data_IF_042767624334
#
_entry.id   IF_042767624334
#
_cell.length_a   1.000
_cell.length_b   1.000
_cell.length_c   1.000
_cell.angle_alpha   90.00
_cell.angle_beta   90.00
_cell.angle_gamma   90.00
#
_symmetry.space_group_name_H-M   'P 1'
#
loop_
_entity.id
_entity.type
_entity.pdbx_description
1 polymer ?
#
# COMPACT_ATOMS: atom_id res chain seq x y z
N UNK A 1 14.18 1.07 0.66
CA UNK A 1 12.52 1.56 1.35
C UNK A 1 12.35 3.14 1.45
N UNK A 2 13.25 3.87 2.32
CA UNK A 2 12.72 5.15 2.47
C UNK A 2 12.97 6.19 1.84
N UNK A 3 13.23 5.78 0.46
CA UNK A 3 13.28 6.72 -0.81
C UNK A 3 12.44 6.53 -1.72
N UNK A 4 11.49 5.62 -1.80
CA UNK A 4 10.30 5.04 -2.51
C UNK A 4 9.06 5.87 -1.78
N UNK A 5 8.74 6.32 -0.38
CA UNK A 5 8.15 6.87 0.63
C UNK A 5 8.13 8.51 -0.08
N UNK A 6 9.00 8.86 -0.16
CA UNK A 6 9.19 10.46 -1.08
C UNK A 6 9.10 10.20 -2.37
N UNK A 7 9.48 9.49 -2.93
CA UNK A 7 9.08 9.15 -4.63
C UNK A 7 7.84 9.29 -4.98
N UNK A 8 6.62 8.39 -4.40
CA UNK A 8 5.23 8.31 -4.34
C UNK A 8 4.96 9.53 -3.78
N UNK A 9 4.99 10.34 -3.18
CA UNK A 9 4.68 11.61 -2.54
C UNK A 9 4.77 12.80 -3.37
N UNK A 10 5.66 12.37 -4.57
CA UNK A 10 5.83 13.45 -6.05
C UNK A 10 5.46 12.75 -6.93
N UNK A 11 5.34 11.44 -7.17
CA UNK A 11 4.95 10.62 -8.08
C UNK A 11 3.11 10.92 -8.67
N UNK A 12 2.72 11.17 -7.63
CA UNK A 12 0.73 11.83 -7.61
C UNK A 12 1.04 12.79 -7.92
N UNK A 13 1.76 13.71 -8.50
CA UNK A 13 1.07 15.19 -9.55
C UNK A 13 1.70 15.36 -10.82
N UNK A 14 2.74 14.66 -11.38
CA UNK A 14 2.43 13.99 -12.53
C UNK A 14 1.27 12.92 -13.12
N UNK A 15 0.17 13.74 -13.42
CA UNK A 15 -0.87 12.90 -13.98
C UNK A 15 -0.73 12.59 -15.78
N UNK A 16 -0.45 12.21 -16.10
CA UNK A 16 -0.53 11.82 -17.87
C UNK A 16 0.19 9.95 -17.74
N UNK A 17 -0.91 9.35 -18.58
CA UNK A 17 -0.42 8.06 -19.07
C UNK A 17 0.56 8.07 -19.93
N UNK A 18 1.94 8.15 -19.80
CA UNK A 18 2.39 7.25 -20.40
C UNK A 18 3.94 6.80 -19.56
N UNK A 19 3.79 5.15 -20.18
CA UNK A 19 4.81 4.45 -19.45
C UNK A 19 6.40 4.79 -20.20
N UNK A 20 6.96 5.08 -19.78
CA UNK A 20 8.58 5.34 -19.99
C UNK A 20 9.48 4.04 -20.12
N UNK A 21 9.07 3.61 -21.38
CA UNK A 21 10.23 2.37 -21.33
C UNK A 21 11.83 3.08 -21.34
N UNK A 22 12.35 2.84 -20.30
CA UNK A 22 13.78 3.35 -20.27
C UNK A 22 15.02 2.38 -20.83
N UNK A 23 15.75 2.67 -22.01
CA UNK A 23 16.57 2.16 -22.09
C UNK A 23 17.70 1.74 -21.23
N UNK A 24 18.05 0.33 -21.01
CA UNK A 24 19.09 -0.56 -20.13
C UNK A 24 20.59 -0.18 -20.77
N UNK A 25 21.16 0.91 -20.27
CA UNK A 25 22.59 1.03 -20.97
C UNK A 25 23.21 0.97 -19.64
N UNK A 26 23.77 -0.89 -19.69
CA UNK A 26 24.52 -1.39 -18.95
C UNK A 26 26.18 -0.70 -18.65
N UNK A 27 26.37 -0.50 -17.62
CA UNK A 27 27.26 0.01 -16.64
C UNK A 27 27.41 -1.14 -15.96
N UNK A 28 28.84 -2.20 -15.47
CA UNK A 28 28.88 -2.82 -15.15
C UNK A 28 29.88 -1.98 -13.66
N UNK A 29 29.45 -2.60 -12.84
CA UNK A 29 30.41 -2.20 -11.18
C UNK A 29 30.22 -3.04 -10.08
N UNK A 30 30.84 -4.27 -10.03
CA UNK A 30 30.88 -4.98 -9.22
C UNK A 30 30.95 -4.13 -7.64
N UNK A 31 29.86 -4.70 -6.73
CA UNK A 31 29.85 -4.61 -5.28
C UNK A 31 28.84 -5.77 -4.72
N UNK A 32 29.35 -6.75 -4.97
CA UNK A 32 28.31 -8.00 -4.25
C UNK A 32 28.86 -8.26 -2.70
N UNK A 33 27.14 -7.59 -2.33
CA UNK A 33 27.28 -7.62 -1.19
C UNK A 33 26.13 -9.08 -1.70
N UNK A 34 26.29 -9.76 -1.46
CA UNK A 34 25.64 -11.51 -1.56
C UNK A 34 24.50 -11.60 -0.52
N UNK A 35 23.45 -11.17 -0.78
CA UNK A 35 22.79 -11.93 0.52
C UNK A 35 22.05 -13.03 -0.06
N UNK A 36 22.44 -14.20 0.47
CA UNK A 36 22.50 -15.37 0.53
C UNK A 36 21.00 -15.87 0.56
N UNK A 37 20.52 -15.97 0.10
CA UNK A 37 19.06 -16.58 -0.16
C UNK A 37 19.59 -18.14 -0.02
N UNK A 38 18.83 -18.67 1.35
CA UNK A 38 19.25 -20.52 1.59
C UNK A 38 18.22 -20.79 -0.30
N UNK A 39 18.72 -21.64 -0.69
CA UNK A 39 18.68 -22.65 -2.12
C UNK A 39 17.57 -23.32 -1.53
N UNK A 40 16.67 -23.86 -1.91
CA UNK A 40 15.96 -25.04 -2.20
C UNK A 40 15.40 -25.78 -0.94
N UNK A 41 14.04 -25.84 -0.66
CA UNK A 41 13.74 -26.68 -0.09
C UNK A 41 12.56 -27.75 -0.92
N UNK A 42 12.95 -29.10 -1.22
CA UNK A 42 12.22 -30.09 -1.38
C UNK A 42 10.98 -30.61 -0.50
N UNK A 43 9.83 -30.55 -0.53
CA UNK A 43 8.95 -31.19 -0.03
C UNK A 43 8.34 -31.15 1.70
N UNK A 44 7.67 -30.13 1.70
CA UNK A 44 7.11 -30.19 2.69
C UNK A 44 6.29 -28.57 2.54
N UNK A 45 4.90 -28.50 2.04
CA UNK A 45 3.69 -27.97 2.24
C UNK A 45 3.30 -27.31 3.51
N UNK A 46 3.83 -28.23 4.40
CA UNK A 46 3.23 -27.56 6.24
C UNK A 46 4.24 -26.72 6.46
N UNK A 47 5.65 -26.88 6.45
CA UNK A 47 6.59 -25.71 7.51
C UNK A 47 6.40 -24.15 7.01
N UNK A 48 6.69 -24.56 5.58
CA UNK A 48 7.16 -23.12 4.67
C UNK A 48 6.05 -21.89 4.71
N UNK A 49 5.25 -22.59 4.99
CA UNK A 49 3.42 -21.46 4.80
C UNK A 49 3.61 -20.27 6.36
N UNK A 50 3.99 -21.75 7.61
CA UNK A 50 4.13 -21.16 8.54
C UNK A 50 5.10 -19.79 8.54
N UNK A 51 6.31 -20.25 8.50
CA UNK A 51 7.72 -19.42 8.61
C UNK A 51 7.52 -18.13 7.98
N UNK A 52 7.14 -18.02 6.42
CA UNK A 52 6.31 -16.77 5.83
C UNK A 52 5.69 -16.14 6.16
N UNK A 53 4.50 -16.66 6.99
CA UNK A 53 3.65 -15.82 7.59
C UNK A 53 3.99 -15.22 8.98
N UNK A 54 4.96 -15.94 10.34
CA UNK A 54 5.09 -15.74 10.94
C UNK A 54 6.77 -14.43 10.68
N UNK A 55 7.52 -14.30 9.35
CA UNK A 55 8.28 -13.41 9.09
C UNK A 55 7.86 -12.16 8.64
N UNK A 56 6.64 -12.65 8.37
CA UNK A 56 5.39 -10.95 7.74
C UNK A 56 4.80 -10.38 8.87
N UNK A 57 4.62 -11.13 10.19
CA UNK A 57 3.94 -10.55 11.43
C UNK A 57 5.27 -9.42 11.91
N UNK A 58 6.29 -10.42 12.31
CA UNK A 58 7.65 -10.09 12.24
C UNK A 58 7.98 -8.53 12.05
N UNK A 59 7.64 -8.10 10.48
CA UNK A 59 8.46 -7.20 10.19
C UNK A 59 7.40 -5.94 10.23
N UNK A 60 6.06 -6.38 10.44
CA UNK A 60 5.26 -4.83 10.27
C UNK A 60 5.05 -4.55 11.68
N UNK A 61 5.22 -5.80 12.63
CA UNK A 61 4.82 -5.04 14.23
C UNK A 61 6.44 -4.01 14.74
N UNK A 62 7.39 -4.35 13.75
CA UNK A 62 8.74 -3.88 14.39
C UNK A 62 9.05 -2.57 13.61
N UNK A 63 8.61 -1.85 12.39
CA UNK A 63 8.66 -0.91 11.61
C UNK A 63 7.93 0.62 12.08
N UNK A 64 7.99 0.94 13.34
CA UNK A 64 7.97 2.15 12.92
C UNK A 64 8.88 3.06 12.27
N UNK A 65 8.35 3.35 10.79
CA UNK A 65 9.06 4.44 10.42
C UNK A 65 9.30 6.07 10.82
N UNK A 66 9.65 6.59 10.48
CA UNK A 66 10.25 7.92 11.44
C UNK A 66 11.21 8.74 9.96
N UNK A 67 11.02 10.02 9.64
CA UNK A 67 11.86 10.69 8.89
C UNK A 67 13.11 10.75 9.56
N UNK A 68 14.17 11.08 8.54
CA UNK A 68 15.84 11.31 9.03
C UNK A 68 15.57 12.79 9.12
N UNK A 69 16.78 13.43 9.34
CA UNK A 69 17.01 14.83 9.61
C UNK A 69 16.83 15.80 8.55
N UNK A 70 17.64 15.08 7.49
CA UNK A 70 16.95 15.86 5.93
C UNK A 70 15.97 15.88 5.29
N UNK A 71 15.17 14.48 5.81
CA UNK A 71 13.97 14.52 4.63
C UNK A 71 12.80 15.81 4.20
N UNK A 72 13.26 16.41 5.20
CA UNK A 72 12.06 17.96 5.31
C UNK A 72 12.53 18.75 4.07
N UNK A 73 13.84 18.56 4.19
CA UNK A 73 14.54 19.76 3.21
C UNK A 73 14.71 19.11 1.66
N UNK A 74 14.94 18.13 1.71
CA UNK A 74 14.57 17.14 0.53
C UNK A 74 13.38 17.75 -0.38
N UNK A 75 12.51 17.23 0.77
CA UNK A 75 10.74 18.15 -0.16
C UNK A 75 10.53 19.00 -0.29
N UNK A 76 11.11 20.04 0.54
CA UNK A 76 11.00 21.65 0.15
C UNK A 76 11.67 21.69 -1.08
N UNK A 77 12.68 21.00 -1.27
CA UNK A 77 13.64 21.13 -2.80
C UNK A 77 12.72 20.86 -3.68
N UNK A 78 12.72 19.46 -3.69
CA UNK A 78 11.76 18.90 -4.52
C UNK A 78 10.45 19.70 -5.28
N UNK A 79 9.70 20.58 -3.85
CA UNK A 79 8.81 21.43 -4.14
C UNK A 79 8.63 22.43 -4.87
N UNK A 80 10.54 23.17 -4.93
CA UNK A 80 10.82 24.24 -5.19
C UNK A 80 11.02 24.04 -6.28
N UNK A 81 11.86 22.98 -6.70
CA UNK A 81 12.03 22.68 -8.51
C UNK A 81 10.71 22.07 -9.09
N UNK A 82 9.67 21.75 -8.53
CA UNK A 82 8.78 21.56 -9.14
C UNK A 82 7.72 23.25 -9.62
N UNK A 83 8.05 23.76 -8.92
CA UNK A 83 7.86 25.60 -9.08
C UNK A 83 8.07 25.90 -10.25
N UNK A 84 9.36 25.73 -9.87
CA UNK A 84 9.98 26.10 -10.98
C UNK A 84 10.48 26.18 -12.46
N UNK A 85 10.15 24.50 -12.52
CA UNK A 85 10.38 23.87 -13.68
C UNK A 85 9.05 23.03 -14.46
N UNK A 86 8.23 22.97 -13.80
CA UNK A 86 6.36 22.34 -13.85
C UNK A 86 6.14 23.48 -15.28
N UNK A 87 5.66 22.99 -16.09
CA UNK A 87 5.14 23.10 -17.83
C UNK A 87 3.92 24.93 -17.57
N UNK A 88 3.31 23.91 -16.19
CA UNK A 88 2.40 25.63 -15.74
C UNK A 88 2.77 26.50 -15.15
N UNK A 89 4.07 26.40 -14.45
CA UNK A 89 4.53 27.14 -13.22
C UNK A 89 3.89 27.42 -12.05
N UNK A 90 2.43 26.18 -12.23
CA UNK A 90 2.06 26.50 -10.77
C UNK A 90 2.74 26.16 -9.27
N UNK A 91 2.49 27.57 -7.89
CA UNK A 91 2.90 27.10 -7.04
C UNK A 91 2.60 26.10 -6.46
N UNK A 92 3.17 25.16 -5.44
CA UNK A 92 3.10 24.55 -3.96
C UNK A 92 2.21 24.99 -3.46
N UNK A 93 1.02 25.27 -3.57
CA UNK A 93 -0.31 26.14 -2.55
C UNK A 93 -1.06 24.94 -2.09
N UNK A 94 -2.32 25.33 -1.23
CA UNK A 94 -3.28 24.01 -0.76
C UNK A 94 -3.77 23.53 -1.71
N UNK A 95 -4.30 23.77 -2.44
CA UNK A 95 -4.82 23.00 -4.11
C UNK A 95 -4.07 22.02 -4.10
N UNK A 96 -2.55 22.22 -4.63
CA UNK A 96 -1.78 20.95 -4.90
C UNK A 96 -1.66 19.93 -3.64
N UNK A 97 -1.63 20.84 -2.75
CA UNK A 97 -1.16 20.51 -1.62
C UNK A 97 -2.45 19.41 -0.91
N UNK A 98 -3.75 19.67 -1.36
CA UNK A 98 -4.35 18.75 -0.99
C UNK A 98 -4.98 17.27 -2.50
N UNK A 99 -4.41 17.62 -3.62
CA UNK A 99 -4.28 16.60 -4.31
C UNK A 99 -2.91 16.09 -4.44
N UNK A 100 -1.78 16.25 -3.40
CA UNK A 100 -0.96 15.34 -3.09
C UNK A 100 -1.70 14.35 -2.40
N UNK A 101 -1.76 14.86 -0.94
CA UNK A 101 -2.09 13.99 -0.10
C UNK A 101 -3.29 13.21 -0.37
N UNK A 102 -4.47 13.17 -1.48
CA UNK A 102 -5.56 12.34 -1.54
C UNK A 102 -5.12 11.16 -2.58
N UNK A 103 -4.18 12.01 -3.55
CA UNK A 103 -3.30 10.55 -4.46
C UNK A 103 -2.00 10.01 -3.13
N UNK A 104 -1.46 10.64 -2.42
CA UNK A 104 -0.63 9.80 -1.01
C UNK A 104 -1.50 8.65 -0.55
N UNK A 105 -2.96 9.05 -0.07
CA UNK A 105 -4.22 8.14 0.45
C UNK A 105 -4.47 7.09 -0.27
N UNK A 106 -4.73 7.49 -1.99
CA UNK A 106 -5.28 6.52 -3.08
C UNK A 106 -3.78 5.57 -3.34
N UNK A 107 -2.76 6.01 -3.61
CA UNK A 107 -1.67 5.23 -3.52
C UNK A 107 -1.46 4.44 -2.46
N UNK A 108 -1.68 4.33 -1.37
CA UNK A 108 -1.63 3.36 -0.46
C UNK A 108 -2.63 2.35 -0.48
N UNK A 109 -3.94 2.66 -0.63
CA UNK A 109 -5.05 2.36 -0.30
C UNK A 109 -6.25 2.46 -1.63
N UNK A 110 -5.68 1.93 -2.58
CA UNK A 110 -6.33 2.16 -3.77
C UNK A 110 -7.90 1.47 -4.32
N UNK A 111 -7.93 0.63 -3.43
CA UNK A 111 -8.98 0.01 -3.02
C UNK A 111 -10.52 0.06 -2.28
N UNK A 112 -9.85 0.95 -1.15
CA UNK A 112 -10.18 1.77 -0.02
C UNK A 112 -10.85 0.38 0.98
N UNK A 113 -9.83 -0.52 1.46
CA UNK A 113 -9.62 -1.80 2.06
C UNK A 113 -9.03 -1.66 3.40
N UNK A 114 -8.07 -0.65 3.74
CA UNK A 114 -7.65 -0.91 5.18
C UNK A 114 -7.65 0.73 5.51
N UNK A 115 -7.98 1.90 5.22
CA UNK A 115 -7.78 3.03 5.98
C UNK A 115 -9.45 3.03 5.95
N UNK A 116 -10.00 3.41 7.61
CA UNK A 116 -11.45 3.51 8.02
C UNK A 116 -11.88 4.86 7.55
N UNK A 117 -12.72 5.39 8.04
CA UNK A 117 -13.64 6.64 8.01
C UNK A 117 -12.89 7.58 8.72
N UNK A 118 -12.61 7.13 10.03
CA UNK A 118 -11.98 7.38 11.33
C UNK A 118 -10.71 7.97 10.99
N UNK A 119 -9.96 7.43 10.59
CA UNK A 119 -8.16 7.64 10.43
C UNK A 119 -8.40 8.92 8.94
N UNK A 120 -9.18 8.59 8.19
CA UNK A 120 -9.08 9.80 7.13
C UNK A 120 -9.44 11.55 7.98
N UNK A 121 -10.64 11.29 8.63
CA UNK A 121 -11.47 12.59 9.40
C UNK A 121 -9.91 12.69 10.55
N UNK A 122 -9.35 12.01 11.17
CA UNK A 122 -8.30 12.19 11.65
C UNK A 122 -6.78 12.93 11.07
N UNK A 123 -6.69 12.77 9.41
CA UNK A 123 -5.80 13.56 8.79
C UNK A 123 -5.98 14.64 8.10
N UNK A 124 -7.49 14.99 8.40
CA UNK A 124 -7.67 16.28 7.80
C UNK A 124 -6.70 17.46 7.81
N UNK A 125 -6.40 17.48 9.20
CA UNK A 125 -5.66 18.49 9.32
C UNK A 125 -4.21 18.76 8.59
N UNK A 126 -3.77 17.59 8.21
CA UNK A 126 -2.68 17.29 7.28
C UNK A 126 -2.71 17.82 6.06
N UNK A 127 -4.18 17.93 5.54
CA UNK A 127 -4.43 17.59 3.99
C UNK A 127 -4.74 18.96 3.77
N UNK A 128 -5.21 19.80 4.87
CA UNK A 128 -5.55 21.14 4.73
C UNK A 128 -4.72 22.22 4.50
N UNK A 129 -2.85 21.74 5.30
CA UNK A 129 -2.25 22.16 5.53
C UNK A 129 -0.90 22.15 5.19
N UNK A 130 -1.14 20.85 4.17
CA UNK A 130 0.19 20.12 3.76
C UNK A 130 1.12 20.95 3.12
N UNK A 131 1.10 22.00 1.63
CA UNK A 131 1.94 23.13 1.40
C UNK A 131 2.72 23.99 2.89
N UNK A 132 2.54 24.18 3.90
CA UNK A 132 2.46 24.77 5.25
C UNK A 132 3.70 24.00 5.45
N UNK A 133 3.33 22.53 5.59
CA UNK A 133 4.29 21.77 6.45
C UNK A 133 5.27 21.17 5.53
N UNK A 134 5.60 21.18 4.31
CA UNK A 134 6.57 20.86 3.54
C UNK A 134 7.54 22.20 3.25
N UNK A 135 6.30 23.33 2.72
CA UNK A 135 7.45 24.71 1.95
C UNK A 135 7.83 25.64 3.44
N UNK A 136 7.21 25.53 4.26
CA UNK A 136 7.50 26.65 5.36
C UNK A 136 8.12 25.79 6.40
N UNK A 137 7.51 24.77 7.29
CA UNK A 137 8.16 23.85 8.62
C UNK A 137 9.01 22.82 8.03
N UNK A 138 9.19 22.41 6.77
CA UNK A 138 9.61 21.07 6.48
C UNK A 138 9.56 19.77 7.05
N UNK A 139 8.12 19.99 7.52
CA UNK A 139 7.55 18.86 8.55
C UNK A 139 6.60 17.68 7.46
N UNK A 140 7.79 16.69 7.15
CA UNK A 140 7.52 15.25 6.53
C UNK A 140 6.84 14.29 7.71
N UNK A 141 6.92 14.68 8.50
CA UNK A 141 6.51 13.02 10.13
C UNK A 141 4.82 13.38 9.70
N UNK A 142 4.22 14.08 8.99
CA UNK A 142 2.51 13.31 9.10
C UNK A 142 2.49 12.34 7.61
N UNK A 143 3.37 12.10 7.00
CA UNK A 143 3.41 11.18 5.70
C UNK A 143 3.81 9.85 6.32
N UNK A 144 5.05 10.10 7.64
CA UNK A 144 5.20 8.81 7.68
C UNK A 144 4.16 8.02 9.20
N UNK A 145 3.22 8.83 9.62
CA UNK A 145 2.57 8.78 10.64
C UNK A 145 0.99 7.91 10.20
N UNK A 146 0.76 8.79 8.81
CA UNK A 146 -0.10 8.16 7.88
C UNK A 146 0.14 6.56 7.30
N UNK A 147 1.57 6.94 7.09
CA UNK A 147 2.37 5.03 6.44
C UNK A 147 2.33 3.98 7.80
N UNK A 148 2.35 4.78 8.76
CA UNK A 148 2.60 4.11 9.82
C UNK A 148 0.53 3.55 10.13
N UNK A 149 0.21 4.21 10.69
CA UNK A 149 -0.78 3.60 10.34
C UNK A 149 -1.42 2.85 9.24
N UNK A 150 -1.22 2.87 8.25
CA UNK A 150 -1.45 1.79 6.54
C UNK A 150 -1.08 0.57 7.55
N UNK A 151 0.23 0.64 7.97
CA UNK A 151 0.98 -0.39 8.15
C UNK A 151 0.48 -1.20 9.48
N UNK A 152 -0.79 -0.73 10.20
CA UNK A 152 -1.85 -0.84 11.35
C UNK A 152 -3.00 -1.50 10.79
N UNK A 153 -3.04 -1.03 9.91
CA UNK A 153 -3.97 -1.61 9.33
C UNK A 153 -4.20 -3.06 8.30
N UNK A 154 -3.11 -2.55 7.58
CA UNK A 154 -2.74 -3.93 7.08
C UNK A 154 -2.24 -4.94 7.78
N UNK A 155 -1.82 -4.57 9.07
CA UNK A 155 -1.49 -5.85 10.66
C UNK A 155 -2.86 -6.34 10.53
N UNK A 156 -3.70 -5.33 11.14
CA UNK A 156 -5.37 -5.90 11.36
C UNK A 156 -5.51 -6.90 9.98
N UNK A 157 -5.60 -6.41 9.31
CA UNK A 157 -6.02 -7.37 7.97
C UNK A 157 -5.57 -8.40 7.86
N UNK A 158 -4.64 -8.40 7.77
CA UNK A 158 -3.51 -9.61 7.79
C UNK A 158 -4.05 -10.77 8.70
N UNK A 159 -3.39 -10.26 9.77
CA UNK A 159 -4.34 -11.61 11.30
C UNK A 159 -6.06 -11.59 11.12
N UNK A 160 -6.74 -11.19 10.43
CA UNK A 160 -8.06 -11.37 10.30
C UNK A 160 -7.76 -12.46 9.48
N UNK A 161 -7.39 -12.31 8.30
CA UNK A 161 -7.21 -13.26 6.52
C UNK A 161 -6.82 -14.32 7.50
N UNK A 162 -5.41 -14.82 8.12
CA UNK A 162 -4.94 -15.73 8.43
C UNK A 162 -5.69 -16.66 9.62
N UNK A 163 -6.50 -15.84 11.01
CA UNK A 163 -7.15 -16.28 11.60
C UNK A 163 -8.85 -17.41 11.21
N UNK A 164 -9.27 -16.09 9.65
CA UNK A 164 -10.40 -17.16 9.00
C UNK A 164 -9.96 -18.58 8.56
N UNK A 165 -8.95 -18.09 7.69
CA UNK A 165 -8.15 -19.23 7.10
C UNK A 165 -7.73 -20.26 7.96
N UNK A 166 -7.21 -20.09 9.04
CA UNK A 166 -7.14 -21.45 10.01
C UNK A 166 -8.47 -21.81 10.73
N UNK A 167 -9.43 -20.97 11.01
CA UNK A 167 -10.98 -21.68 10.97
C UNK A 167 -11.51 -22.54 9.82
N UNK A 168 -10.93 -22.62 8.75
CA UNK A 168 -11.72 -23.28 7.77
C UNK A 168 -13.11 -23.25 7.15
N UNK A 169 -14.09 -22.19 7.43
CA UNK A 169 -15.55 -22.46 7.72
C UNK A 169 -15.82 -21.42 7.18
N UNK A 170 -15.60 -22.26 5.67
CA UNK A 170 -16.02 -20.88 4.74
C UNK A 170 -17.30 -21.74 3.87
N UNK A 171 -18.78 -21.22 4.11
CA UNK A 171 -19.86 -21.11 3.32
C UNK A 171 -19.94 -20.00 2.19
N UNK A 172 -20.26 -21.11 1.66
CA UNK A 172 -20.83 -20.72 -0.25
C UNK A 172 -22.28 -20.79 -0.64
N UNK A 173 -22.84 -21.25 0.43
CA UNK A 173 -24.58 -21.85 0.29
C UNK A 173 -25.31 -20.13 -0.06
N UNK A 174 -24.63 -19.00 0.38
CA UNK A 174 -25.44 -18.04 0.44
C UNK A 174 -25.29 -16.60 -0.90
N UNK A 175 -26.46 -16.64 -1.72
CA UNK A 175 -26.48 -15.64 -2.70
C UNK A 175 -25.74 -14.20 -2.22
N UNK A 176 -24.63 -14.22 -1.83
CA UNK A 176 -23.51 -13.32 -1.06
C UNK A 176 -22.85 -12.57 -2.99
N UNK A 177 -22.79 -11.19 -2.82
CA UNK A 177 -22.51 -10.42 -4.03
C UNK A 177 -21.38 -9.22 -3.22
N UNK A 178 -20.24 -9.41 -3.47
CA UNK A 178 -19.13 -8.24 -3.39
C UNK A 178 -18.89 -7.41 -4.74
N UNK A 179 -18.44 -6.37 -3.92
CA UNK A 179 -18.02 -5.39 -4.67
C UNK A 179 -16.98 -5.22 -5.02
N UNK A 180 -15.87 -5.80 -6.45
CA UNK A 180 -14.86 -5.94 -6.74
C UNK A 180 -13.87 -4.73 -6.99
N UNK A 181 -14.43 -3.70 -8.01
CA UNK A 181 -13.70 -2.60 -7.54
C UNK A 181 -14.07 -2.02 -6.75
N UNK A 182 -13.62 -1.31 -5.73
CA UNK A 182 -13.97 0.26 -4.57
C UNK A 182 -13.91 1.26 -4.77
N UNK A 183 -13.07 1.72 -5.48
CA UNK A 183 -12.84 2.69 -5.46
C UNK A 183 -13.60 4.36 -5.14
N UNK A 184 -15.09 4.14 -5.90
CA UNK A 184 -15.54 4.95 -5.33
C UNK A 184 -16.65 4.28 -4.54
N UNK A 185 -16.45 3.11 -3.47
CA UNK A 185 -16.97 2.80 -2.53
C UNK A 185 -16.39 3.88 -1.70
N UNK A 186 -17.68 4.02 -0.46
CA UNK A 186 -17.12 4.77 1.22
C UNK A 186 -16.34 3.75 2.18
N UNK A 187 -15.37 3.97 2.29
CA UNK A 187 -14.63 3.70 3.42
C UNK A 187 -15.35 2.87 4.45
N UNK A 188 -14.47 1.99 5.17
CA UNK A 188 -15.41 1.34 6.27
C UNK A 188 -15.44 1.87 7.83
N UNK A 189 -16.62 2.37 7.80
CA UNK A 189 -16.74 3.48 9.21
C UNK A 189 -15.94 3.14 10.60
N UNK A 190 -15.66 1.63 10.72
CA UNK A 190 -15.46 1.16 11.89
C UNK A 190 -14.25 -0.02 11.93
N UNK A 191 -13.75 -0.77 12.39
CA UNK A 191 -12.57 -1.96 12.57
C UNK A 191 -13.77 -3.45 12.30
N UNK A 192 -15.27 -3.60 12.54
CA UNK A 192 -15.73 -4.52 12.47
C UNK A 192 -16.04 -4.85 11.37
N UNK A 193 -16.70 -3.73 10.53
CA UNK A 193 -16.85 -3.66 9.19
C UNK A 193 -15.45 -3.49 8.42
N UNK A 194 -14.32 -3.44 8.86
CA UNK A 194 -13.57 -3.46 7.95
C UNK A 194 -13.38 -5.22 7.63
N UNK A 195 -13.03 -5.70 9.03
CA UNK A 195 -12.88 -6.81 9.52
C UNK A 195 -13.89 -7.92 8.85
N UNK A 196 -15.05 -7.59 8.54
CA UNK A 196 -16.40 -7.62 7.60
C UNK A 196 -15.72 -7.74 5.99
N UNK A 197 -15.62 -7.15 5.83
CA UNK A 197 -15.08 -6.71 4.22
C UNK A 197 -14.07 -7.27 4.07
N UNK A 198 -12.68 -7.65 4.83
CA UNK A 198 -11.23 -8.50 4.70
C UNK A 198 -12.02 -9.93 4.47
N UNK A 199 -13.26 -10.55 5.41
CA UNK A 199 -13.52 -11.83 5.27
C UNK A 199 -14.04 -12.02 4.16
N UNK A 200 -14.90 -11.04 3.49
CA UNK A 200 -15.86 -11.09 2.23
C UNK A 200 -14.71 -11.16 0.98
N UNK A 201 -13.78 -10.03 0.90
CA UNK A 201 -12.65 -10.46 -0.18
C UNK A 201 -12.28 -11.60 0.05
N UNK A 202 -11.47 -12.63 0.91
CA UNK A 202 -11.25 -13.47 1.43
C UNK A 202 -12.49 -14.34 0.87
N UNK A 203 -13.52 -14.70 1.18
CA UNK A 203 -13.87 -15.80 0.91
C UNK A 203 -14.51 -15.78 -1.45
N UNK A 204 -13.94 -14.38 -1.61
CA UNK A 204 -13.96 -14.06 -2.63
C UNK A 204 -13.33 -14.75 -3.54
N UNK A 205 -11.77 -14.61 -3.18
CA UNK A 205 -10.48 -14.77 -4.11
C UNK A 205 -10.43 -16.41 -3.68
N UNK A 206 -11.06 -16.81 -2.68
CA UNK A 206 -10.53 -18.08 -2.56
C UNK A 206 -11.52 -19.21 -3.11
N UNK A 207 -12.46 -18.63 -3.69
CA UNK A 207 -13.54 -19.16 -4.53
C UNK A 207 -13.41 -19.17 -6.10
N UNK A 208 -12.42 -17.93 -6.24
CA UNK A 208 -12.11 -17.70 -7.81
C UNK A 208 -11.10 -18.45 -7.71
N UNK A 209 -10.31 -18.86 -6.53
CA UNK A 209 -9.42 -19.96 -6.98
C UNK A 209 -9.25 -21.03 -7.02
N UNK A 210 -10.75 -21.42 -6.36
CA UNK A 210 -11.20 -22.84 -6.31
C UNK A 210 -11.56 -23.34 -8.10
N UNK A 211 -12.55 -21.82 -8.18
CA UNK A 211 -12.59 -22.44 -9.84
C UNK A 211 -12.17 -22.62 -10.55
N UNK A 212 -11.09 -21.95 -10.70
CA UNK A 212 -9.63 -21.65 -11.48
C UNK A 212 -9.21 -22.85 -11.75
N UNK A 213 -8.89 -24.03 -10.36
CA UNK A 213 -8.32 -25.54 -10.23
C UNK A 213 -9.28 -26.36 -10.88
N UNK A 214 -10.21 -26.16 -10.53
CA UNK A 214 -11.76 -27.16 -11.39
C UNK A 214 -11.64 -26.96 -12.59
N UNK A 215 -11.20 -25.94 -13.44
CA UNK A 215 -11.66 -25.56 -14.60
C UNK A 215 -10.32 -26.33 -15.45
N UNK A 216 -9.01 -26.13 -14.83
CA UNK A 216 -7.99 -26.41 -15.16
C UNK A 216 -7.75 -28.13 -15.03
N UNK A 217 -8.23 -28.88 -13.79
CA UNK A 217 -8.68 -30.02 -13.94
C UNK A 217 -9.70 -31.16 -14.86
N UNK A 218 -10.68 -30.05 -15.19
CA UNK A 218 -11.47 -30.77 -16.46
C UNK A 218 -10.71 -30.17 -18.05
N UNK A 219 -9.81 -29.51 -18.15
CA UNK A 219 -9.24 -29.46 -19.22
C UNK A 219 -8.34 -30.65 -19.33
N UNK A 220 -7.35 -31.19 -17.97
CA UNK A 220 -6.58 -32.33 -18.14
C UNK A 220 -7.36 -33.54 -18.16
N UNK A 221 -8.36 -33.80 -17.80
CA UNK A 221 -8.92 -35.00 -18.04
C UNK A 221 -9.98 -35.53 -19.08
N UNK A 222 -10.19 -34.11 -20.11
CA UNK A 222 -11.07 -34.51 -21.33
C UNK A 222 -10.02 -34.68 -22.85
#
# INVERSE_FOLDING_TARGET
>A
MKFWLLVCLFAAIAGGEASPTLPVTATTATNTARVEIPSAVPGAVDGASRDYFLISAKYTNALTLSPSADDGRIAQTVGRVFERNHYTRHKFDAEVGKKMFDRYIDALDPQRLYFLKTDLEEFDPVREHLDELIMVKRDVQPAYDIFNRFLVRYDQAYSTVIETLKAGNFDFSADDKIVVNRKEIPRPANLDEARKLWVDRLRFEYLSEKLDDGEVKGMLTG
#
